data_IF_113165252249
#
_entry.id   IF_113165252249
#
_cell.length_a   1.000
_cell.length_b   1.000
_cell.length_c   1.000
_cell.angle_alpha   90.00
_cell.angle_beta   90.00
_cell.angle_gamma   90.00
#
_symmetry.space_group_name_H-M   'P 1'
#
loop_
_entity.id
_entity.type
_entity.pdbx_description
1 polymer ?
#
# COMPACT_ATOMS: atom_id res chain seq x y z
N UNK A 1 -14.54 -13.79 -8.15
CA UNK A 1 -13.43 -14.08 -7.20
C UNK A 1 -13.37 -13.24 -6.12
N UNK A 2 -13.95 -13.88 -5.26
CA UNK A 2 -13.17 -12.94 -4.17
C UNK A 2 -12.20 -13.54 -3.29
N UNK A 3 -11.12 -12.35 -3.91
CA UNK A 3 -9.77 -12.74 -3.43
C UNK A 3 -9.15 -13.24 -2.13
N UNK A 4 -9.92 -11.83 -1.43
CA UNK A 4 -9.70 -12.19 0.26
C UNK A 4 -10.20 -13.49 0.88
N UNK A 5 -10.96 -13.98 0.38
CA UNK A 5 -11.61 -15.06 0.95
C UNK A 5 -11.28 -16.62 0.45
N UNK A 6 -10.85 -16.36 -0.88
CA UNK A 6 -10.16 -17.22 -1.20
C UNK A 6 -8.54 -17.51 -0.38
N UNK A 7 -7.95 -16.57 -0.51
CA UNK A 7 -6.51 -16.60 0.59
C UNK A 7 -6.90 -16.60 1.71
N UNK A 8 -8.20 -16.60 2.59
CA UNK A 8 -8.23 -16.78 3.54
C UNK A 8 -8.58 -18.59 3.81
N UNK A 9 -9.32 -18.94 3.18
CA UNK A 9 -9.93 -20.27 2.86
C UNK A 9 -8.38 -20.93 2.96
N UNK A 10 -8.02 -20.93 1.71
CA UNK A 10 -6.70 -21.55 1.46
C UNK A 10 -5.70 -22.17 2.78
N UNK A 11 -5.37 -21.02 3.73
CA UNK A 11 -5.04 -21.06 4.35
C UNK A 11 -5.27 -21.35 5.61
N UNK A 12 -6.61 -20.89 5.84
CA UNK A 12 -7.15 -22.47 6.96
C UNK A 12 -7.06 -23.56 6.26
N UNK A 13 -7.38 -23.86 5.30
CA UNK A 13 -6.83 -25.88 4.74
C UNK A 13 -5.49 -26.04 5.25
N UNK A 14 -4.63 -25.05 5.52
CA UNK A 14 -3.44 -25.33 5.80
C UNK A 14 -3.08 -25.26 7.39
N UNK A 15 -4.35 -25.66 8.05
CA UNK A 15 -4.16 -25.29 9.70
C UNK A 15 -3.83 -24.06 9.76
N UNK A 16 -4.01 -22.46 9.46
CA UNK A 16 -4.16 -21.14 9.88
C UNK A 16 -5.30 -20.67 10.57
N UNK A 17 -4.92 -20.13 12.01
CA UNK A 17 -6.02 -19.41 12.67
C UNK A 17 -6.29 -18.21 11.41
N UNK A 18 -7.73 -17.61 11.31
CA UNK A 18 -7.87 -16.84 10.69
C UNK A 18 -8.10 -15.37 11.74
N UNK A 19 -7.37 -14.11 11.05
CA UNK A 19 -6.94 -12.85 12.70
C UNK A 19 -7.55 -11.88 11.72
N UNK A 20 -8.79 -11.36 12.49
CA UNK A 20 -9.23 -10.15 11.23
C UNK A 20 -7.90 -9.13 11.47
N UNK A 21 -8.31 -8.02 10.78
CA UNK A 21 -7.59 -6.64 10.59
C UNK A 21 -7.47 -6.15 12.10
N UNK A 22 -5.99 -5.82 12.14
CA UNK A 22 -6.01 -4.74 13.13
C UNK A 22 -6.56 -3.32 12.81
N UNK A 23 -6.86 -2.47 13.63
CA UNK A 23 -6.67 -0.60 13.47
C UNK A 23 -5.39 -0.31 12.81
N UNK A 24 -5.98 0.62 12.22
CA UNK A 24 -4.87 1.37 11.43
C UNK A 24 -3.69 1.82 12.36
N UNK A 25 -4.46 2.23 13.31
CA UNK A 25 -2.83 3.00 14.16
C UNK A 25 -2.43 1.77 15.34
N UNK A 26 -1.34 1.61 15.30
CA UNK A 26 -0.83 0.38 16.36
C UNK A 26 -0.47 0.78 17.61
N UNK A 27 -0.45 -0.57 18.26
CA UNK A 27 -0.05 -0.16 19.78
C UNK A 27 1.73 0.04 19.61
N UNK A 28 2.23 0.11 19.14
CA UNK A 28 3.87 0.36 18.72
C UNK A 28 3.88 1.80 18.64
N UNK A 29 4.31 2.58 19.44
CA UNK A 29 5.03 4.22 19.37
C UNK A 29 5.81 4.55 18.33
N UNK A 30 6.32 3.38 17.76
CA UNK A 30 7.38 3.80 17.18
C UNK A 30 6.81 3.65 15.57
N UNK A 31 5.88 3.64 14.86
CA UNK A 31 4.75 3.76 13.53
C UNK A 31 3.75 4.29 13.87
N UNK A 32 3.68 5.18 13.21
CA UNK A 32 2.29 6.27 12.65
C UNK A 32 1.28 5.15 12.80
N UNK A 33 1.14 4.34 11.61
CA UNK A 33 0.39 3.35 11.27
C UNK A 33 0.75 2.17 10.76
N UNK A 34 -0.21 1.04 11.00
CA UNK A 34 0.03 -0.66 10.23
C UNK A 34 0.48 -0.08 8.82
N UNK A 35 1.87 -0.43 8.63
CA UNK A 35 2.44 -0.31 7.57
C UNK A 35 2.78 -2.39 6.08
N UNK A 36 2.24 -2.71 7.21
CA UNK A 36 2.38 -3.97 6.77
C UNK A 36 1.76 -4.99 7.78
N UNK A 37 1.08 -6.40 7.43
CA UNK A 37 0.88 -7.52 7.77
C UNK A 37 0.98 -7.92 8.89
N UNK A 38 2.54 -8.04 8.81
CA UNK A 38 3.20 -8.64 10.26
C UNK A 38 3.34 -7.29 11.74
N UNK A 39 2.90 -6.09 11.52
CA UNK A 39 2.66 -5.16 12.70
C UNK A 39 2.04 -6.00 13.47
N UNK A 40 1.00 -6.10 13.47
CA UNK A 40 -0.16 -6.74 14.78
C UNK A 40 1.01 -8.03 15.53
N UNK A 41 1.86 -8.92 14.83
CA UNK A 41 2.06 -9.99 15.24
C UNK A 41 3.57 -9.60 15.65
N UNK A 42 4.31 -8.25 16.03
CA UNK A 42 5.78 -8.32 16.20
C UNK A 42 6.27 -8.72 17.37
N UNK A 43 5.72 -8.65 18.44
CA UNK A 43 5.64 -9.39 20.15
C UNK A 43 5.63 -10.65 19.81
N UNK A 44 5.43 -11.66 19.13
CA UNK A 44 5.02 -12.56 19.33
C UNK A 44 6.45 -12.95 18.18
N UNK A 45 6.54 -12.30 17.16
CA UNK A 45 8.50 -12.45 16.31
C UNK A 45 9.70 -12.80 17.30
N UNK A 46 9.57 -11.24 18.24
CA UNK A 46 10.42 -11.41 19.12
C UNK A 46 10.37 -12.07 20.56
N UNK A 47 9.29 -12.72 20.43
CA UNK A 47 9.12 -13.55 21.72
C UNK A 47 8.97 -12.61 23.04
N UNK A 48 8.25 -11.30 22.86
CA UNK A 48 8.02 -10.86 23.96
C UNK A 48 6.75 -11.68 24.24
N UNK A 49 5.88 -12.07 23.49
CA UNK A 49 4.50 -12.60 23.48
C UNK A 49 4.59 -13.87 23.42
N UNK A 50 4.35 -15.05 24.25
CA UNK A 50 4.13 -16.47 23.70
C UNK A 50 3.14 -16.33 22.29
N UNK A 51 4.14 -17.51 21.40
CA UNK A 51 2.99 -18.14 20.52
C UNK A 51 1.62 -18.68 20.57
N UNK A 52 0.69 -18.31 20.05
CA UNK A 52 -0.91 -19.06 20.06
C UNK A 52 -0.19 -20.04 20.13
N UNK A 53 -1.52 -21.41 21.04
CA UNK A 53 -1.83 -22.67 20.93
C UNK A 53 -1.51 -23.14 19.20
N UNK A 54 -2.35 -22.08 18.33
CA UNK A 54 -1.93 -22.54 16.77
C UNK A 54 -0.78 -21.20 16.68
N UNK A 55 0.43 -21.79 16.15
CA UNK A 55 2.14 -21.11 15.70
C UNK A 55 1.45 -20.50 14.58
N UNK A 56 0.01 -20.56 13.91
CA UNK A 56 0.16 -20.83 12.16
C UNK A 56 -1.16 -19.47 12.06
N UNK A 57 -1.29 -18.25 11.40
CA UNK A 57 -2.21 -17.62 11.07
C UNK A 57 -2.17 -16.78 10.03
N UNK A 58 -3.23 -16.33 9.64
CA UNK A 58 -3.62 -15.78 8.09
C UNK A 58 -4.90 -14.52 8.29
N UNK A 59 -4.44 -13.25 7.84
CA UNK A 59 -4.55 -12.29 7.34
C UNK A 59 -5.33 -11.53 6.40
N UNK A 60 -6.20 -10.82 6.38
CA UNK A 60 -6.06 -9.67 5.25
C UNK A 60 -5.60 -8.16 5.97
N UNK A 61 -4.75 -7.47 6.30
CA UNK A 61 -4.22 -6.49 6.85
C UNK A 61 -4.39 -5.00 6.32
N UNK A 62 -5.57 -4.35 6.45
CA UNK A 62 -5.46 -2.56 6.25
C UNK A 62 -3.74 -2.36 6.90
N UNK A 63 -3.31 -1.46 5.58
CA UNK A 63 -2.20 -1.05 6.10
C UNK A 63 -2.08 0.42 5.23
N UNK A 64 -1.53 1.29 5.50
CA UNK A 64 -1.16 2.66 5.60
C UNK A 64 0.43 2.97 5.25
N UNK A 65 0.59 3.58 4.00
CA UNK A 65 1.93 4.21 3.53
C UNK A 65 2.41 5.41 3.05
N UNK A 66 2.11 6.49 4.14
CA UNK A 66 2.33 7.50 4.14
C UNK A 66 3.12 8.22 5.35
N UNK A 67 4.02 8.76 4.78
CA UNK A 67 5.02 9.09 6.10
C UNK A 67 5.76 7.91 6.28
N UNK A 68 6.19 8.46 7.57
CA UNK A 68 7.77 7.48 7.67
C UNK A 68 9.37 6.67 7.33
N UNK A 69 9.38 5.21 7.48
CA UNK A 69 10.06 4.44 6.59
C UNK A 69 9.35 4.08 5.32
N UNK A 70 8.19 3.76 5.27
CA UNK A 70 7.24 2.93 4.11
C UNK A 70 6.35 4.60 3.86
N UNK A 71 6.98 5.39 2.74
CA UNK A 71 6.48 6.32 2.19
C UNK A 71 6.46 6.50 0.70
N UNK A 72 4.86 6.08 0.36
CA UNK A 72 4.40 5.87 -0.96
C UNK A 72 3.66 7.38 -1.80
N UNK A 73 3.27 7.85 -0.36
CA UNK A 73 2.72 9.00 -0.87
C UNK A 73 3.47 9.93 -2.31
N UNK A 74 4.27 10.27 -2.54
CA UNK A 74 5.28 10.96 -4.17
C UNK A 74 4.34 10.04 -5.51
N UNK A 75 4.93 8.97 -4.89
CA UNK A 75 4.69 7.73 -5.93
C UNK A 75 3.10 7.42 -6.66
N UNK A 76 2.09 7.65 -5.60
CA UNK A 76 0.91 7.32 -5.86
C UNK A 76 -0.09 8.73 -6.90
N UNK A 77 -0.63 7.96 -8.11
CA UNK A 77 -1.59 8.75 -9.42
C UNK A 77 -0.29 8.38 -10.33
N UNK A 78 1.03 8.46 -10.20
CA UNK A 78 2.08 8.22 -11.27
C UNK A 78 2.63 6.74 -11.60
N UNK A 79 2.65 6.20 -10.74
CA UNK A 79 2.85 4.44 -10.81
C UNK A 79 1.69 3.76 -10.78
N UNK A 80 1.83 2.56 -11.72
CA UNK A 80 0.22 1.91 -11.58
C UNK A 80 -0.28 0.98 -10.23
N UNK A 81 1.26 1.08 -9.61
CA UNK A 81 0.79 0.17 -7.93
C UNK A 81 0.85 0.67 -6.91
N UNK A 82 1.36 1.70 -6.71
CA UNK A 82 1.37 2.49 -5.31
C UNK A 82 -0.09 3.04 -4.55
N UNK A 83 -0.28 3.12 -3.59
CA UNK A 83 -1.19 3.41 -2.55
C UNK A 83 -0.75 4.01 -1.33
N UNK A 84 -1.45 5.16 -0.48
CA UNK A 84 -1.65 5.24 0.99
C UNK A 84 -1.95 4.27 1.53
N UNK A 85 -3.31 4.02 1.03
CA UNK A 85 -4.10 2.89 1.86
C UNK A 85 -4.10 1.28 0.57
N UNK A 86 -3.99 -0.13 1.27
CA UNK A 86 -3.83 -1.01 0.72
C UNK A 86 -4.10 -2.10 1.91
N UNK A 87 -4.70 -3.34 1.11
CA UNK A 87 -5.04 -4.24 1.59
C UNK A 87 -3.63 -5.55 1.78
N UNK A 88 -3.23 -5.66 2.15
CA UNK A 88 -1.97 -6.60 2.66
C UNK A 88 -2.35 -8.23 2.93
N UNK A 89 -2.40 -9.29 2.21
CA UNK A 89 -2.47 -10.97 2.60
C UNK A 89 -1.39 -11.31 2.95
N UNK A 90 -1.70 -12.10 4.15
CA UNK A 90 -0.61 -12.46 4.62
C UNK A 90 -0.77 -14.05 5.21
N UNK A 91 0.34 -15.14 5.32
CA UNK A 91 0.19 -15.96 6.29
C UNK A 91 1.55 -15.83 7.10
N UNK A 92 1.61 -16.51 8.56
CA UNK A 92 2.55 -16.23 9.20
C UNK A 92 2.61 -17.81 10.28
N UNK A 93 3.85 -18.12 10.11
CA UNK A 93 4.57 -19.14 11.16
C UNK A 93 5.66 -18.63 11.84
N UNK A 94 5.21 -18.73 13.46
CA UNK A 94 5.13 -18.26 14.16
C UNK A 94 6.67 -19.44 15.06
N UNK A 95 7.70 -19.54 14.31
CA UNK A 95 8.61 -21.26 14.25
C UNK A 95 7.71 -22.36 14.32
N UNK A 96 7.09 -22.34 13.67
CA UNK A 96 6.53 -23.90 13.29
C UNK A 96 7.05 -24.43 11.91
N UNK A 97 6.34 -23.99 10.83
CA UNK A 97 6.84 -24.24 9.67
C UNK A 97 8.08 -22.87 9.03
N UNK A 98 9.03 -23.11 7.68
CA UNK A 98 9.69 -22.35 7.70
C UNK A 98 10.03 -22.44 6.34
N UNK A 99 11.13 -22.07 5.54
CA UNK A 99 11.25 -21.71 4.06
C UNK A 99 10.62 -22.73 3.19
N UNK A 100 10.76 -23.76 3.26
CA UNK A 100 9.60 -24.73 2.38
C UNK A 100 8.46 -24.74 2.15
N UNK A 101 7.83 -25.05 3.32
CA UNK A 101 6.09 -25.15 3.36
C UNK A 101 6.02 -23.65 2.58
N UNK A 102 6.47 -22.47 3.57
CA UNK A 102 6.18 -21.50 2.96
C UNK A 102 6.36 -20.87 1.33
N UNK A 103 7.40 -21.08 0.80
CA UNK A 103 7.52 -21.38 -0.55
C UNK A 103 6.41 -22.35 -1.65
N UNK A 104 6.29 -23.72 -0.81
CA UNK A 104 5.19 -24.78 -1.51
C UNK A 104 3.62 -23.91 -1.71
N UNK A 105 3.50 -23.35 -0.39
CA UNK A 105 1.87 -22.93 -0.14
C UNK A 105 1.65 -21.78 -1.12
N UNK A 106 2.80 -20.66 -1.30
CA UNK A 106 2.73 -19.62 -2.03
C UNK A 106 2.52 -20.17 -3.72
N UNK A 107 3.23 -20.76 -3.77
CA UNK A 107 3.48 -21.35 -5.32
C UNK A 107 1.77 -21.99 -5.50
N UNK A 108 1.49 -22.91 -4.74
CA UNK A 108 0.21 -23.42 -5.33
C UNK A 108 -1.04 -22.62 -4.93
N UNK A 109 -0.82 -21.50 -4.40
CA UNK A 109 -1.86 -20.63 -3.66
C UNK A 109 -2.06 -19.65 -5.74
N UNK A 110 -0.83 -19.77 -5.92
CA UNK A 110 -0.97 -18.73 -7.16
C UNK A 110 -1.50 -19.60 -8.25
N UNK A 111 -0.48 -20.77 -8.43
CA UNK A 111 -0.65 -21.37 -9.35
C UNK A 111 -2.13 -22.42 -9.84
N UNK A 112 -2.74 -22.28 -8.40
CA UNK A 112 -3.47 -23.96 -8.56
C UNK A 112 -5.06 -23.31 -7.98
N UNK A 113 -4.94 -22.16 -7.07
CA UNK A 113 -6.17 -21.15 -6.77
C UNK A 113 -6.22 -20.01 -8.09
N UNK A 114 -5.28 -18.88 -7.75
CA UNK A 114 -5.26 -17.96 -8.33
C UNK A 114 -5.26 -18.22 -10.36
N UNK A 115 -5.12 -19.49 -10.55
CA UNK A 115 -4.98 -19.90 -12.13
C UNK A 115 -3.98 -19.41 -12.91
N UNK A 116 -2.69 -18.41 -11.84
CA UNK A 116 -1.74 -17.74 -12.95
C UNK A 116 -0.99 -18.29 -13.66
N UNK A 117 -0.86 -18.08 -15.16
CA UNK A 117 0.46 -18.50 -15.97
C UNK A 117 1.90 -18.89 -15.42
N UNK A 118 1.87 -20.20 -15.10
CA UNK A 118 3.07 -20.14 -15.07
C UNK A 118 4.32 -19.56 -15.50
N UNK A 119 4.55 -19.39 -16.70
CA UNK A 119 5.30 -18.98 -18.03
C UNK A 119 5.54 -17.31 -17.40
N UNK A 120 4.62 -16.64 -16.59
CA UNK A 120 4.56 -15.39 -16.44
C UNK A 120 5.58 -15.28 -15.08
N UNK A 121 5.25 -15.76 -14.56
CA UNK A 121 5.83 -15.77 -13.13
C UNK A 121 7.40 -16.08 -12.50
N UNK A 122 8.06 -15.03 -12.29
CA UNK A 122 9.35 -15.09 -11.84
C UNK A 122 9.35 -14.48 -10.27
N UNK A 123 10.86 -14.87 -10.13
CA UNK A 123 11.60 -14.89 -8.62
C UNK A 123 12.54 -14.51 -8.24
N UNK A 124 12.60 -13.69 -7.10
CA UNK A 124 13.61 -13.48 -6.63
C UNK A 124 14.21 -14.02 -5.57
N UNK A 125 15.21 -13.99 -4.96
CA UNK A 125 15.71 -14.05 -3.45
C UNK A 125 17.13 -13.16 -3.35
N UNK A 126 17.21 -13.69 -1.66
CA UNK A 126 18.42 -12.75 -1.55
C UNK A 126 19.69 -13.25 -2.29
N UNK A 127 20.70 -12.56 -2.42
CA UNK A 127 21.90 -13.03 -3.01
C UNK A 127 22.66 -13.92 -2.19
N UNK A 128 22.58 -14.47 -0.77
CA UNK A 128 23.17 -14.83 0.24
C UNK A 128 22.58 -16.05 0.34
N UNK A 129 20.96 -16.73 -0.10
CA UNK A 129 20.21 -17.52 0.15
C UNK A 129 19.80 -19.04 -0.53
N UNK A 130 21.08 -19.34 -0.39
CA UNK A 130 21.41 -20.57 -1.25
C UNK A 130 19.91 -21.88 -1.45
N UNK A 131 19.84 -21.83 0.15
CA UNK A 131 18.65 -22.81 0.20
C UNK A 131 17.04 -21.95 -0.46
N UNK A 132 16.70 -20.56 -0.47
CA UNK A 132 15.97 -20.32 -0.84
C UNK A 132 16.06 -20.75 -2.44
N UNK A 133 16.89 -20.02 -3.46
CA UNK A 133 16.95 -20.91 -4.95
C UNK A 133 17.15 -22.50 -4.87
N UNK A 134 17.39 -22.90 -3.81
CA UNK A 134 17.35 -24.60 -4.00
C UNK A 134 15.53 -24.99 -4.40
N UNK A 135 15.35 -24.14 -3.13
CA UNK A 135 13.79 -24.67 -3.19
C UNK A 135 13.02 -24.18 -4.15
N UNK A 136 12.63 -22.85 -4.90
CA UNK A 136 12.36 -22.49 -5.76
C UNK A 136 12.89 -22.98 -6.96
N UNK A 137 13.85 -23.96 -7.02
CA UNK A 137 14.31 -24.95 -8.41
C UNK A 137 12.82 -25.64 -8.53
N UNK A 138 12.40 -26.38 -7.42
CA UNK A 138 11.40 -27.40 -7.38
C UNK A 138 10.26 -26.70 -8.31
N UNK A 139 10.25 -25.65 -8.77
CA UNK A 139 9.13 -24.83 -9.10
C UNK A 139 9.07 -24.04 -10.36
N UNK A 140 10.21 -23.45 -10.55
CA UNK A 140 10.22 -22.56 -11.55
C UNK A 140 11.95 -22.70 -11.66
N UNK A 141 12.35 -22.76 -12.88
CA UNK A 141 13.55 -22.94 -13.96
C UNK A 141 14.43 -21.85 -13.33
N UNK A 142 15.47 -22.04 -13.28
CA UNK A 142 16.78 -21.40 -12.80
C UNK A 142 16.98 -19.90 -13.67
N UNK A 143 16.54 -20.13 -14.95
CA UNK A 143 16.71 -18.36 -15.83
C UNK A 143 15.49 -17.72 -15.48
N UNK A 144 14.44 -18.08 -14.12
CA UNK A 144 13.46 -17.20 -13.90
C UNK A 144 13.65 -17.08 -12.56
N UNK A 145 14.91 -17.41 -11.69
CA UNK A 145 15.29 -16.81 -10.34
C UNK A 145 16.24 -16.35 -10.31
N UNK A 146 15.92 -14.65 -9.63
CA UNK A 146 17.18 -13.52 -9.86
C UNK A 146 17.72 -13.28 -8.45
N UNK A 147 18.65 -13.61 -7.99
CA UNK A 147 19.37 -13.13 -6.81
C UNK A 147 19.88 -11.57 -6.77
N UNK A 148 19.24 -10.98 -5.62
CA UNK A 148 19.02 -9.26 -5.54
C UNK A 148 19.86 -9.29 -3.99
N UNK A 149 20.45 -7.99 -3.78
CA UNK A 149 21.00 -7.77 -2.71
C UNK A 149 19.90 -7.12 -1.45
N UNK A 150 20.49 -6.65 -0.13
CA UNK A 150 19.55 -6.31 0.67
C UNK A 150 18.60 -4.79 0.60
N UNK A 151 18.88 -4.46 -0.69
CA UNK A 151 18.10 -2.95 -1.01
C UNK A 151 16.85 -3.96 -1.46
N UNK A 152 16.53 -4.68 -1.85
CA UNK A 152 15.64 -5.61 -2.46
C UNK A 152 15.32 -6.67 -1.77
N UNK A 153 15.87 -7.75 -1.79
CA UNK A 153 15.56 -9.12 -0.99
C UNK A 153 16.16 -9.22 0.77
N UNK A 154 15.93 -7.66 1.71
CA UNK A 154 16.54 -8.13 2.58
C UNK A 154 15.39 -6.89 3.59
N UNK A 155 14.27 -7.67 4.32
CA UNK A 155 13.12 -7.11 4.40
C UNK A 155 12.95 -6.78 6.07
N UNK A 156 12.66 -5.58 6.60
CA UNK A 156 12.87 -4.89 7.73
C UNK A 156 11.88 -4.19 8.16
N UNK A 157 11.14 -4.31 9.17
CA UNK A 157 9.83 -3.41 9.69
C UNK A 157 10.05 -1.79 9.69
N UNK A 158 11.13 -1.67 10.50
CA UNK A 158 11.64 -0.16 10.86
C UNK A 158 13.29 -0.30 10.68
N UNK A 159 13.47 0.95 11.73
CA UNK A 159 14.88 1.18 11.99
C UNK A 159 15.25 0.18 13.03
N UNK A 160 14.59 -0.56 13.59
CA UNK A 160 14.35 -1.82 15.10
C UNK A 160 13.63 -2.63 14.68
N UNK A 161 13.86 -3.50 14.91
CA UNK A 161 12.72 -4.54 14.83
C UNK A 161 12.94 -6.23 14.23
N UNK A 162 12.08 -7.09 13.60
CA UNK A 162 12.03 -8.25 13.15
C UNK A 162 12.78 -8.08 12.12
N UNK A 163 13.54 -8.53 10.95
CA UNK A 163 13.86 -8.35 9.78
C UNK A 163 14.63 -10.08 9.31
N UNK A 164 14.91 -9.95 8.16
CA UNK A 164 15.20 -11.46 7.14
C UNK A 164 15.72 -10.83 5.43
N UNK A 165 16.24 -11.89 5.37
CA UNK A 165 16.31 -11.89 3.62
C UNK A 165 14.66 -12.80 3.46
N UNK A 166 14.39 -12.45 1.69
CA UNK A 166 13.16 -12.46 1.48
C UNK A 166 13.27 -13.04 0.12
N UNK A 167 12.28 -13.42 -0.05
CA UNK A 167 11.65 -14.34 -1.49
C UNK A 167 10.68 -13.25 -2.31
N UNK A 168 10.61 -12.60 -3.41
CA UNK A 168 9.64 -12.53 -3.79
C UNK A 168 9.52 -12.64 -5.11
N UNK A 169 7.98 -13.23 -5.61
CA UNK A 169 6.76 -13.45 -6.78
C UNK A 169 6.59 -12.22 -7.63
N UNK A 170 7.08 -12.21 -8.82
CA UNK A 170 6.41 -11.42 -9.81
C UNK A 170 6.07 -11.93 -10.89
N UNK A 171 4.73 -11.33 -11.14
CA UNK A 171 4.02 -11.16 -12.44
C UNK A 171 4.67 -10.28 -13.91
N UNK A 172 5.01 -10.97 -14.87
CA UNK A 172 5.32 -10.60 -15.80
C UNK A 172 4.04 -9.89 -16.98
N UNK A 173 3.65 -8.75 -16.77
CA UNK A 173 2.63 -8.02 -17.63
C UNK A 173 2.43 -8.19 -18.42
N UNK A 174 3.88 -8.32 -19.68
CA UNK A 174 4.10 -8.72 -20.70
C UNK A 174 4.91 -7.24 -22.08
N UNK A 175 5.77 -7.34 -22.91
CA UNK A 175 6.45 -6.63 -23.14
C UNK A 175 5.54 -6.00 -23.94
N UNK A 176 4.59 -6.25 -24.39
CA UNK A 176 3.18 -5.36 -24.97
C UNK A 176 2.79 -4.15 -24.57
N UNK A 177 2.82 -4.21 -23.04
CA UNK A 177 1.73 -3.20 -22.19
C UNK A 177 3.00 -2.41 -21.82
N UNK A 178 4.80 -2.97 -21.57
CA UNK A 178 5.57 -2.30 -20.75
C UNK A 178 6.45 -2.27 -21.53
N UNK A 179 7.35 -1.47 -21.81
CA UNK A 179 8.80 -1.57 -22.98
C UNK A 179 9.48 -0.29 -22.73
N UNK A 180 9.57 0.64 -21.45
CA UNK A 180 10.72 0.88 -21.41
C UNK A 180 11.63 0.84 -20.53
N UNK A 181 12.54 1.43 -20.77
CA UNK A 181 14.10 1.43 -20.26
C UNK A 181 14.11 0.84 -18.77
N UNK A 182 13.17 0.56 -17.85
CA UNK A 182 13.33 0.46 -16.49
C UNK A 182 12.38 -1.14 -16.96
N UNK A 183 11.67 -1.57 -17.55
CA UNK A 183 10.75 -2.74 -17.64
C UNK A 183 11.39 -4.21 -17.92
N UNK A 184 12.36 -4.41 -17.11
CA UNK A 184 13.29 -5.64 -17.05
C UNK A 184 12.90 -6.10 -16.02
N UNK A 185 12.94 -7.47 -15.28
CA UNK A 185 12.94 -8.07 -14.36
C UNK A 185 14.50 -7.90 -12.86
N UNK A 186 13.65 -7.05 -12.11
CA UNK A 186 14.82 -5.98 -11.17
C UNK A 186 14.72 -4.50 -11.52
N UNK A 187 14.27 -4.18 -12.24
CA UNK A 187 14.11 -3.17 -12.71
C UNK A 187 13.15 -1.88 -12.00
N UNK A 188 13.23 -0.71 -12.31
CA UNK A 188 11.95 -0.11 -11.44
C UNK A 188 10.47 0.30 -12.35
N UNK A 189 10.39 -0.40 -13.97
CA UNK A 189 9.36 -0.43 -14.40
C UNK A 189 7.92 -1.45 -13.79
N UNK A 190 7.14 -0.81 -14.52
CA UNK A 190 5.72 -1.37 -14.20
C UNK A 190 5.55 -3.03 -14.86
N UNK A 191 6.30 -3.19 -15.75
CA UNK A 191 6.12 -4.60 -16.78
C UNK A 191 6.40 -5.77 -15.54
N UNK A 192 7.12 -5.45 -14.52
CA UNK A 192 7.91 -7.15 -13.63
C UNK A 192 6.88 -6.68 -12.09
N UNK A 193 5.68 -7.07 -12.08
CA UNK A 193 4.95 -6.16 -11.00
C UNK A 193 5.20 -7.21 -9.60
N UNK A 194 6.03 -6.84 -8.89
CA UNK A 194 5.59 -7.89 -7.47
C UNK A 194 4.54 -8.20 -7.14
N UNK A 195 4.07 -9.24 -6.78
CA UNK A 195 2.83 -9.72 -6.29
C UNK A 195 3.03 -10.19 -4.95
N UNK A 196 4.00 -10.86 -4.57
CA UNK A 196 3.86 -11.22 -2.91
C UNK A 196 5.34 -11.46 -2.32
N UNK A 197 5.12 -10.83 -1.36
CA UNK A 197 6.76 -10.90 -0.51
C UNK A 197 6.41 -12.21 0.56
N UNK A 198 7.59 -13.43 0.19
CA UNK A 198 7.94 -14.14 1.74
C UNK A 198 9.00 -13.62 2.70
N UNK A 199 8.59 -13.37 3.91
CA UNK A 199 10.18 -12.90 4.67
C UNK A 199 10.29 -14.36 5.60
N UNK A 200 11.72 -14.22 5.61
CA UNK A 200 12.27 -15.30 5.93
C UNK A 200 12.55 -14.50 7.53
N UNK A 201 11.79 -14.58 8.59
CA UNK A 201 12.12 -13.56 10.15
C UNK A 201 13.53 -14.87 10.52
N UNK A 202 14.59 -14.12 10.84
CA UNK A 202 15.84 -14.73 11.28
C UNK A 202 16.62 -13.95 12.04
N UNK A 203 16.03 -12.32 12.08
CA UNK A 203 17.14 -11.51 13.05
C UNK A 203 15.57 -10.70 13.94
N UNK A 204 16.51 -10.01 14.41
CA UNK A 204 15.71 -8.72 15.38
C UNK A 204 17.07 -7.37 14.97
N UNK A 205 17.22 -6.70 14.44
CA UNK A 205 17.59 -5.47 14.38
C UNK A 205 17.33 -4.57 15.34
N UNK A 206 18.34 -3.93 16.48
CA UNK A 206 18.51 -3.10 17.35
C UNK A 206 19.07 -1.06 16.41
N UNK A 207 18.59 -0.63 18.28
CA UNK A 207 18.85 0.90 17.31
C UNK A 207 20.51 1.38 16.76
N UNK A 208 21.23 0.66 17.15
CA UNK A 208 22.65 0.31 16.87
C UNK A 208 23.18 -0.16 15.46
N UNK A 209 22.19 -1.22 14.86
CA UNK A 209 22.36 -1.30 13.28
C UNK A 209 22.70 -3.11 13.72
N UNK A 210 22.62 -3.28 15.21
CA UNK A 210 23.30 -4.76 15.26
C UNK A 210 22.11 -5.93 14.78
N UNK A 211 22.40 -6.81 14.12
CA UNK A 211 21.47 -8.22 14.15
C UNK A 211 21.55 -9.14 14.92
N UNK A 212 20.56 -9.49 15.98
CA UNK A 212 20.96 -10.59 17.00
C UNK A 212 19.22 -11.85 16.18
N UNK A 213 19.82 -12.90 16.08
CA UNK A 213 18.83 -13.91 16.16
C UNK A 213 17.83 -14.22 16.70
N UNK A 214 16.57 -14.07 15.84
CA UNK A 214 15.36 -14.29 16.90
C UNK A 214 14.82 -15.27 17.16
N UNK A 215 14.29 -16.23 18.26
CA UNK A 215 14.09 -16.80 19.18
C UNK A 215 13.75 -18.13 18.37
N UNK A 216 12.82 -17.91 17.29
CA UNK A 216 12.54 -18.91 16.03
C UNK A 216 12.83 -18.56 15.04
N UNK A 217 13.40 -18.99 13.86
CA UNK A 217 13.03 -18.50 12.76
C UNK A 217 11.56 -18.33 12.32
N UNK A 218 10.96 -17.62 11.91
CA UNK A 218 9.55 -17.26 11.62
C UNK A 218 9.47 -17.12 9.97
N UNK A 219 8.08 -17.00 9.65
CA UNK A 219 7.55 -16.70 8.38
C UNK A 219 6.43 -15.56 8.52
N UNK A 220 7.06 -14.24 7.30
CA UNK A 220 5.82 -13.30 7.42
C UNK A 220 5.80 -13.23 5.95
N UNK A 221 4.59 -12.71 5.22
CA UNK A 221 4.21 -12.96 4.05
C UNK A 221 3.45 -11.88 3.66
N UNK A 222 3.84 -11.11 2.65
CA UNK A 222 2.83 -9.71 2.26
C UNK A 222 2.39 -10.25 0.68
N UNK A 223 1.11 -10.19 0.58
CA UNK A 223 0.52 -10.12 -0.75
C UNK A 223 -0.49 -8.75 -1.67
N UNK A 224 -0.25 -8.35 -2.43
CA UNK A 224 -0.75 -6.88 -2.53
C UNK A 224 -1.95 -7.50 -2.79
N UNK A 225 -3.05 -7.17 -2.33
CA UNK A 225 -4.47 -7.34 -2.85
C UNK A 225 -5.22 -6.37 -3.68
N UNK A 226 -5.00 -5.76 -4.12
CA UNK A 226 -4.89 -4.17 -4.91
C UNK A 226 -3.88 -4.81 -6.87
N UNK A 227 -2.76 -5.51 -5.95
CA UNK A 227 -1.91 -5.89 -7.51
C UNK A 227 -2.34 -7.26 -7.65
N UNK A 228 -3.08 -8.09 -7.23
CA UNK A 228 -3.59 -9.74 -7.57
C UNK A 228 -4.98 -9.31 -8.10
N UNK A 229 -5.69 -8.68 -7.83
CA UNK A 229 -7.18 -8.06 -8.34
C UNK A 229 -6.74 -7.76 -9.74
N UNK A 230 -5.74 -6.80 -9.87
CA UNK A 230 -5.83 -6.10 -11.48
C UNK A 230 -5.11 -7.23 -12.05
N UNK A 231 -4.07 -8.13 -11.98
CA UNK A 231 -3.93 -9.06 -12.97
C UNK A 231 -5.17 -10.24 -13.21
N UNK A 232 -6.05 -10.43 -11.74
CA UNK A 232 -7.16 -11.44 -12.03
C UNK A 232 -8.14 -10.65 -13.20
N UNK A 233 -8.30 -9.72 -13.24
CA UNK A 233 -9.36 -8.96 -13.82
C UNK A 233 -8.75 -8.38 -15.03
N UNK A 234 -7.19 -8.62 -15.25
CA UNK A 234 -7.08 -8.71 -16.93
C UNK A 234 -6.59 -7.00 -17.31
N UNK A 235 -5.97 -6.14 -16.19
CA UNK A 235 -5.87 -4.80 -16.46
C UNK A 235 -4.22 -4.48 -15.98
N UNK A 236 -3.74 -3.83 -16.63
CA UNK A 236 -1.70 -3.33 -16.13
C UNK A 236 -2.00 -1.96 -15.16
N UNK A 237 -3.13 -1.97 -14.52
CA UNK A 237 -2.85 -1.13 -13.72
C UNK A 237 -3.74 -1.20 -12.57
N UNK A 238 -3.91 -1.23 -10.74
CA UNK A 238 -4.49 -1.18 -9.88
C UNK A 238 -5.20 -0.35 -10.43
N UNK A 239 -5.49 0.95 -10.48
CA UNK A 239 -6.39 2.07 -10.58
C UNK A 239 -7.59 1.52 -12.02
N UNK A 240 -7.22 0.50 -12.54
CA UNK A 240 -8.06 0.48 -13.91
C UNK A 240 -8.80 -0.94 -13.16
N UNK A 241 -8.81 -1.70 -11.99
CA UNK A 241 -9.00 -2.63 -11.34
C UNK A 241 -10.69 -1.93 -10.51
N UNK A 242 -11.84 -2.97 -10.81
CA UNK A 242 -12.78 -2.67 -9.61
C UNK A 242 -12.78 -2.38 -8.50
N UNK A 243 -11.45 -2.27 -7.87
CA UNK A 243 -11.49 -1.49 -6.73
C UNK A 243 -10.86 0.00 -6.64
N UNK A 244 -10.78 0.52 -7.83
CA UNK A 244 -10.37 2.06 -8.20
C UNK A 244 -11.49 2.80 -9.38
N UNK A 245 -11.91 2.17 -10.08
CA UNK A 245 -12.66 2.37 -11.60
C UNK A 245 -14.09 3.23 -10.65
N UNK A 246 -14.82 2.73 -10.00
CA UNK A 246 -15.84 3.25 -10.04
C UNK A 246 -15.73 4.60 -8.95
N UNK A 247 -14.89 4.71 -8.27
CA UNK A 247 -14.33 6.19 -7.54
C UNK A 247 -14.09 6.99 -8.77
N UNK A 248 -13.57 6.38 -9.84
CA UNK A 248 -12.69 7.44 -10.70
C UNK A 248 -13.88 7.99 -11.96
N UNK A 249 -14.73 6.73 -12.15
CA UNK A 249 -15.71 7.29 -12.51
C UNK A 249 -17.13 8.61 -11.91
N UNK A 250 -16.94 8.18 -11.01
CA UNK A 250 -17.80 9.13 -9.67
C UNK A 250 -17.38 10.17 -10.04
N UNK A 251 -15.47 10.41 -9.53
CA UNK A 251 -15.34 11.40 -9.92
C UNK A 251 -15.45 12.35 -11.48
N UNK A 252 -15.49 11.56 -12.48
CA UNK A 252 -15.70 12.10 -13.76
C UNK A 252 -17.29 12.68 -13.71
N UNK A 253 -18.42 12.07 -13.17
CA UNK A 253 -19.40 12.24 -12.94
C UNK A 253 -19.66 13.66 -12.39
N UNK A 254 -19.00 14.08 -11.31
CA UNK A 254 -19.06 14.87 -11.03
C UNK A 254 -18.46 16.17 -11.25
N UNK A 255 -16.94 15.66 -12.25
CA UNK A 255 -16.43 17.51 -12.91
C UNK A 255 -16.52 17.65 -14.19
N UNK A 256 -17.66 16.63 -14.83
CA UNK A 256 -18.52 16.04 -16.30
C UNK A 256 -16.85 16.17 -16.99
N UNK A 257 -15.30 15.72 -16.89
CA UNK A 257 -14.56 15.70 -17.49
C UNK A 257 -14.41 14.14 -17.54
N UNK A 258 -14.04 13.61 -18.53
CA UNK A 258 -13.48 11.87 -19.04
C UNK A 258 -12.22 11.74 -18.17
N UNK A 259 -12.23 10.86 -18.04
CA UNK A 259 -10.52 10.14 -17.55
C UNK A 259 -10.16 9.78 -18.41
N UNK A 260 -8.60 10.16 -18.84
CA UNK A 260 -7.86 9.28 -19.74
C UNK A 260 -6.58 8.79 -18.90
N UNK A 261 -6.13 7.71 -19.04
CA UNK A 261 -4.92 7.34 -18.38
C UNK A 261 -4.08 7.93 -18.26
N UNK A 262 -3.42 8.30 -19.38
CA UNK A 262 -2.20 8.87 -19.73
C UNK A 262 -1.87 10.43 -19.08
N UNK A 263 -2.83 10.80 -18.87
CA UNK A 263 -3.57 12.28 -18.17
C UNK A 263 -3.84 12.60 -16.93
N UNK A 264 -4.37 11.17 -16.69
CA UNK A 264 -4.93 11.22 -15.25
C UNK A 264 -4.91 11.01 -13.86
N UNK A 265 -3.87 11.30 -13.54
CA UNK A 265 -2.80 11.40 -12.47
C UNK A 265 -3.76 11.97 -11.43
N UNK A 266 -3.86 13.07 -11.87
CA UNK A 266 -5.23 13.68 -10.46
C UNK A 266 -6.85 12.83 -10.07
N UNK A 267 -7.25 12.47 -10.93
CA UNK A 267 -8.13 10.80 -10.59
C UNK A 267 -7.19 9.83 -10.04
N UNK A 268 -6.37 9.36 -10.01
CA UNK A 268 -5.95 8.13 -9.41
C UNK A 268 -5.63 8.61 -8.19
N UNK A 269 -4.72 9.34 -7.76
CA UNK A 269 -4.49 10.36 -6.69
C UNK A 269 -6.15 10.37 -5.67
N UNK A 270 -7.13 11.21 -6.28
CA UNK A 270 -8.23 11.49 -5.76
C UNK A 270 -8.54 10.10 -5.49
N UNK A 271 -8.93 8.83 -6.30
CA UNK A 271 -9.59 7.42 -5.66
C UNK A 271 -8.69 6.81 -4.61
N UNK A 272 -7.41 6.93 -4.82
CA UNK A 272 -6.31 6.81 -3.17
C UNK A 272 -6.30 7.54 -2.47
N UNK A 273 -6.90 8.54 -2.34
CA UNK A 273 -6.82 9.52 -1.09
C UNK A 273 -8.08 9.25 -0.35
N UNK A 274 -9.45 9.02 -1.11
CA UNK A 274 -10.38 8.62 -0.37
C UNK A 274 -10.61 7.68 0.37
N UNK A 275 -9.78 6.50 0.01
CA UNK A 275 -9.94 5.32 0.54
C UNK A 275 -9.35 5.69 2.12
N UNK A 276 -8.14 6.04 2.05
CA UNK A 276 -7.22 6.48 3.02
C UNK A 276 -8.08 7.35 3.98
N UNK A 277 -8.51 8.61 3.83
CA UNK A 277 -8.92 9.14 4.39
C UNK A 277 -10.26 8.68 5.30
N UNK A 278 -11.07 8.28 4.04
CA UNK A 278 -12.82 7.37 5.12
C UNK A 278 -12.03 6.57 5.66
N UNK A 279 -11.21 5.41 6.02
CA UNK A 279 -10.47 4.80 6.56
C UNK A 279 -10.21 4.95 7.95
N UNK A 280 -8.88 6.11 7.94
CA UNK A 280 -8.46 6.30 8.97
C UNK A 280 -9.20 7.44 9.86
N UNK A 281 -10.54 8.29 9.71
CA UNK A 281 -11.71 9.18 10.33
C UNK A 281 -12.46 7.70 10.81
N UNK A 282 -12.63 7.05 9.89
CA UNK A 282 -13.60 5.73 10.66
C UNK A 282 -13.27 5.03 11.65
N UNK A 283 -12.06 4.92 11.84
CA UNK A 283 -11.41 4.64 13.18
C UNK A 283 -10.89 5.45 14.44
N UNK A 284 -11.24 6.59 14.02
CA UNK A 284 -11.09 7.91 15.15
C UNK A 284 -9.91 8.75 14.89
N UNK A 285 -9.24 8.88 13.76
CA UNK A 285 -8.09 9.14 13.68
C UNK A 285 -8.53 10.84 13.61
N UNK A 286 -8.78 11.96 13.53
CA UNK A 286 -8.62 13.38 13.45
C UNK A 286 -7.76 13.92 13.24
N UNK A 287 -8.34 15.26 11.82
CA UNK A 287 -7.37 16.34 11.69
C UNK A 287 -6.99 16.82 12.74
N UNK A 288 -5.41 17.16 12.68
CA UNK A 288 -4.24 17.78 13.59
C UNK A 288 -3.37 18.50 12.78
N UNK A 289 -2.37 19.22 13.38
CA UNK A 289 -1.32 19.60 12.91
C UNK A 289 -0.02 19.12 13.14
N UNK A 290 -0.61 18.02 13.66
CA UNK A 290 0.55 17.18 13.85
C UNK A 290 0.16 15.75 14.16
N UNK A 291 1.50 14.24 14.15
CA UNK A 291 1.34 13.62 14.14
C UNK A 291 0.60 12.94 12.91
N UNK A 292 0.08 11.45 13.28
CA UNK A 292 -0.95 11.09 12.43
C UNK A 292 -2.09 11.77 11.79
N UNK A 293 -2.64 13.06 12.59
CA UNK A 293 -3.97 13.53 12.02
C UNK A 293 -2.98 14.74 11.15
N UNK A 294 -1.73 14.78 10.90
CA UNK A 294 -0.96 16.03 10.38
C UNK A 294 -0.81 15.43 8.66
N UNK A 295 -0.76 13.88 8.91
CA UNK A 295 -0.55 12.91 7.95
C UNK A 295 -1.59 12.71 7.01
N UNK A 296 -2.94 12.31 8.18
CA UNK A 296 -4.13 12.40 7.25
C UNK A 296 -4.46 13.71 6.43
N UNK A 297 -4.55 14.89 7.33
CA UNK A 297 -4.81 16.01 6.70
C UNK A 297 -4.06 16.76 5.50
N UNK A 298 -2.75 16.12 5.35
CA UNK A 298 -2.20 16.09 4.38
C UNK A 298 -2.38 15.47 2.46
N UNK A 299 -3.11 14.42 3.30
CA UNK A 299 -3.63 13.31 2.40
C UNK A 299 -4.72 13.90 2.05
N UNK A 300 -5.63 14.20 2.73
CA UNK A 300 -6.96 14.77 1.78
C UNK A 300 -6.22 16.23 1.05
N UNK A 301 -5.58 17.28 1.71
CA UNK A 301 -5.14 18.39 1.01
C UNK A 301 -4.68 17.92 -0.08
N UNK A 302 -4.05 16.89 -0.51
CA UNK A 302 -3.42 16.72 -1.76
C UNK A 302 -4.35 16.33 -2.78
N UNK A 303 -5.78 15.45 -2.05
CA UNK A 303 -6.38 15.08 -2.89
C UNK A 303 -7.49 16.30 -3.67
N UNK A 304 -7.60 17.46 -2.48
CA UNK A 304 -8.51 18.86 -2.81
C UNK A 304 -7.47 19.56 -3.98
N UNK A 305 -5.86 19.42 -3.54
CA UNK A 305 -5.59 19.96 -4.72
C UNK A 305 -5.51 19.27 -6.42
N UNK A 306 -5.52 18.30 -6.14
CA UNK A 306 -5.43 17.21 -7.46
C UNK A 306 -6.87 17.90 -8.07
N UNK A 307 -7.92 17.79 -6.95
CA UNK A 307 -9.32 18.12 -7.63
C UNK A 307 -9.82 19.28 -8.36
N UNK A 308 -8.64 20.44 -7.33
CA UNK A 308 -8.36 22.15 -7.82
C UNK A 308 -8.06 21.97 -9.49
N UNK A 309 -7.15 21.55 -9.79
CA UNK A 309 -6.60 21.32 -10.98
C UNK A 309 -7.31 20.60 -11.90
N UNK A 310 -8.46 19.61 -11.28
CA UNK A 310 -9.25 18.75 -12.61
C UNK A 310 -10.25 20.39 -12.52
N UNK A 311 -10.60 21.06 -11.57
CA UNK A 311 -11.68 22.26 -11.90
C UNK A 311 -12.69 22.28 -10.82
N UNK A 312 -12.73 21.86 -10.04
CA UNK A 312 -13.43 21.52 -8.78
C UNK A 312 -12.77 23.26 -8.10
N UNK A 313 -13.78 24.21 -7.82
CA UNK A 313 -14.06 25.19 -6.92
C UNK A 313 -14.85 25.14 -5.63
N UNK A 314 -15.34 23.98 -5.04
CA UNK A 314 -16.10 23.45 -3.57
C UNK A 314 -16.06 22.28 -3.74
N UNK A 315 -15.98 21.81 -2.34
CA UNK A 315 -16.01 20.66 -1.37
C UNK A 315 -16.91 19.52 -2.45
N UNK A 316 -16.12 18.53 -2.89
CA UNK A 316 -16.39 16.84 -3.25
C UNK A 316 -16.23 15.65 -3.03
N UNK A 317 -14.68 15.71 -2.33
CA UNK A 317 -14.02 14.24 -1.92
C UNK A 317 -15.43 13.36 -1.05
N UNK A 318 -16.30 14.30 0.26
CA UNK A 318 -17.50 13.92 0.72
C UNK A 318 -18.24 13.07 -0.19
N UNK A 319 -18.17 13.60 -1.71
CA UNK A 319 -19.43 13.24 -2.25
C UNK A 319 -18.56 11.78 -2.77
N UNK A 320 -17.56 11.19 -2.69
CA UNK A 320 -17.22 9.93 -2.85
C UNK A 320 -16.71 8.88 -1.88
N UNK A 321 -17.67 9.25 -0.70
CA UNK A 321 -17.22 8.56 0.45
C UNK A 321 -18.48 7.33 0.42
N UNK A 322 -19.65 7.56 -0.07
CA UNK A 322 -20.61 6.41 -0.41
C UNK A 322 -20.09 5.45 -1.54
N UNK A 323 -19.49 5.75 -2.86
CA UNK A 323 -18.47 4.87 -3.68
C UNK A 323 -18.05 4.20 -3.00
N UNK A 324 -17.13 4.33 -1.84
CA UNK A 324 -16.04 3.57 -1.50
C UNK A 324 -16.59 2.66 -0.43
N UNK A 325 -17.66 2.91 0.23
CA UNK A 325 -18.49 2.65 1.37
C UNK A 325 -18.97 1.12 0.37
N UNK A 326 -19.73 1.21 -0.86
CA UNK A 326 -20.39 0.39 -1.73
C UNK A 326 -19.51 -0.62 -2.04
N UNK A 327 -17.80 -0.11 -2.25
CA UNK A 327 -16.87 -1.21 -2.63
C UNK A 327 -16.42 -2.13 -1.72
N UNK A 328 -16.27 -1.07 -0.65
CA UNK A 328 -15.58 -1.87 0.62
C UNK A 328 -16.45 -2.28 2.08
N UNK A 329 -17.73 -1.96 2.04
CA UNK A 329 -18.18 -1.92 3.10
C UNK A 329 -18.91 -3.72 3.76
N UNK A 330 -18.86 -4.34 2.55
CA UNK A 330 -19.25 -5.83 2.84
C UNK A 330 -18.20 -6.46 3.93
N UNK A 331 -16.81 -5.84 3.60
CA UNK A 331 -15.78 -6.17 4.23
C UNK A 331 -15.54 -5.47 5.76
N UNK A 332 -15.98 -4.23 5.45
CA UNK A 332 -15.65 -3.64 6.56
C UNK A 332 -16.79 -2.85 7.28
N UNK A 333 -17.50 -3.24 7.74
CA UNK A 333 -19.34 -2.73 8.15
C UNK A 333 -19.32 -1.53 8.87
N UNK A 334 -18.10 -1.05 9.61
CA UNK A 334 -18.24 0.23 10.31
C UNK A 334 -17.72 1.58 9.39
N UNK A 335 -17.39 1.16 8.16
CA UNK A 335 -17.29 2.34 6.95
C UNK A 335 -18.83 2.79 6.89
N UNK A 336 -19.77 2.19 6.73
CA UNK A 336 -21.24 2.30 6.48
C UNK A 336 -21.47 3.10 7.86
N UNK A 337 -21.24 2.48 8.95
CA UNK A 337 -21.49 3.18 10.70
C UNK A 337 -21.42 4.69 10.57
N UNK A 338 -19.98 4.64 10.09
CA UNK A 338 -19.41 6.44 10.46
C UNK A 338 -19.72 6.98 8.98
N UNK A 339 -20.11 6.61 8.25
CA UNK A 339 -19.97 7.43 6.84
C UNK A 339 -20.41 8.83 6.80
N UNK A 340 -21.53 9.23 7.49
CA UNK A 340 -22.15 10.86 8.08
C UNK A 340 -21.12 11.04 8.78
N UNK A 341 -20.51 10.48 9.58
CA UNK A 341 -19.56 11.62 10.65
C UNK A 341 -18.34 12.00 9.89
N UNK A 342 -17.89 10.93 9.20
CA UNK A 342 -16.91 11.33 8.00
C UNK A 342 -17.34 12.39 6.97
N UNK A 343 -17.87 12.14 6.14
CA UNK A 343 -18.53 12.95 5.26
C UNK A 343 -18.18 14.56 5.90
N UNK A 344 -19.06 15.03 7.03
CA UNK A 344 -18.84 15.70 7.49
C UNK A 344 -17.63 16.31 7.65
N UNK A 345 -16.82 15.72 8.60
CA UNK A 345 -15.65 16.07 8.66
C UNK A 345 -14.48 16.54 7.52
N UNK A 346 -14.68 15.60 6.43
CA UNK A 346 -14.06 15.82 4.68
C UNK A 346 -14.19 17.17 4.28
N UNK A 347 -16.02 17.46 4.79
CA UNK A 347 -16.82 18.65 4.20
C UNK A 347 -16.11 20.39 4.79
N UNK A 348 -16.16 19.84 5.96
CA UNK A 348 -15.82 21.36 6.79
C UNK A 348 -14.33 21.47 6.53
N UNK A 349 -13.29 20.44 6.60
CA UNK A 349 -11.84 20.40 6.01
C UNK A 349 -11.61 21.05 4.97
N UNK A 350 -12.35 20.27 3.78
CA UNK A 350 -11.85 20.51 2.23
C UNK A 350 -12.50 22.12 2.18
N UNK A 351 -13.60 22.85 3.38
CA UNK A 351 -14.47 24.32 2.73
C UNK A 351 -12.96 24.95 3.26
N UNK A 352 -12.83 24.51 4.34
CA UNK A 352 -11.14 25.73 5.20
C UNK A 352 -9.88 25.33 3.72
N UNK A 353 -9.73 24.28 3.15
CA UNK A 353 -8.37 24.33 2.29
C UNK A 353 -8.90 25.23 1.30
N UNK A 354 -10.26 24.65 0.22
CA UNK A 354 -10.51 25.84 -0.20
C UNK A 354 -10.15 27.44 -0.40
N UNK A 355 -10.70 27.81 0.87
CA UNK A 355 -10.42 29.04 1.20
C UNK A 355 -9.01 28.93 1.90
N UNK A 356 -7.82 28.36 1.73
CA UNK A 356 -6.50 28.56 1.79
C UNK A 356 -6.10 28.55 0.54
N UNK A 357 -6.32 27.65 -0.49
CA UNK A 357 -6.15 27.42 -1.73
C UNK A 357 -6.28 28.94 -2.60
N UNK A 358 -7.16 29.51 -2.50
CA UNK A 358 -8.00 31.12 -3.05
C UNK A 358 -7.23 31.94 -2.02
N UNK A 359 -6.78 31.87 -1.14
CA UNK A 359 -6.20 33.44 -0.47
C UNK A 359 -4.47 33.14 -0.93
N UNK A 360 -3.82 31.77 -1.13
CA UNK A 360 -2.65 31.68 -1.84
C UNK A 360 -2.25 32.15 -3.62
N UNK A 361 -4.20 31.75 -4.11
CA UNK A 361 -3.80 32.30 -5.79
C UNK A 361 -3.21 33.67 -5.46
N UNK A 362 -4.28 34.32 -4.40
CA UNK A 362 -4.06 36.05 -4.38
C UNK A 362 -2.67 36.48 -4.42
N UNK A 363 -2.30 35.70 -3.40
CA UNK A 363 -0.76 36.14 -3.03
C UNK A 363 0.44 35.48 -4.29
N UNK A 364 0.30 34.25 -4.90
CA UNK A 364 1.08 33.99 -6.20
C UNK A 364 0.86 34.65 -6.90
N UNK A 365 -0.50 35.78 -7.51
CA UNK A 365 -0.70 36.35 -8.23
C UNK A 365 -0.29 37.96 -8.35
N UNK A 366 -0.37 38.22 -7.16
CA UNK A 366 0.40 39.67 -6.66
C UNK A 366 1.36 39.76 -6.53
N UNK A 367 2.46 38.64 -7.05
CA UNK A 367 3.96 38.46 -6.48
C UNK A 367 4.19 38.38 -8.08
N UNK A 368 3.70 37.92 -8.53
CA UNK A 368 4.19 37.52 -10.23
C UNK A 368 3.72 38.92 -10.87
N UNK A 369 2.90 39.62 -10.81
CA UNK A 369 2.91 41.11 -11.34
C UNK A 369 3.95 41.81 -11.04
N UNK A 370 4.34 41.47 -9.44
CA UNK A 370 5.74 42.50 -9.21
C UNK A 370 6.95 41.32 -9.64
N UNK A 371 7.01 40.54 -10.11
CA UNK A 371 8.30 39.94 -10.57
C UNK A 371 8.61 39.96 -12.12
N UNK A 372 9.97 40.51 -12.09
CA UNK A 372 10.46 40.62 -13.26
C UNK A 372 11.31 39.56 -14.00
N UNK A 373 12.05 38.87 -13.36
CA UNK A 373 12.70 37.60 -13.72
C UNK A 373 12.88 36.84 -12.47
N UNK A 374 12.89 36.89 -11.21
CA UNK A 374 13.19 35.86 -10.09
C UNK A 374 11.86 36.12 -9.02
N UNK A 375 11.19 35.00 -9.05
CA UNK A 375 9.97 34.73 -8.33
C UNK A 375 10.83 35.11 -6.77
N UNK A 376 10.48 35.79 -5.78
CA UNK A 376 10.76 35.91 -4.27
C UNK A 376 10.61 34.21 -3.67
N UNK A 377 11.62 34.42 -2.64
CA UNK A 377 12.02 32.91 -2.33
C UNK A 377 11.25 32.83 -0.98
N UNK A 378 11.13 34.10 -0.01
CA UNK A 378 10.70 34.16 1.16
C UNK A 378 8.59 33.75 0.75
N UNK A 379 8.31 34.13 -0.82
CA UNK A 379 6.69 33.89 -0.92
C UNK A 379 6.61 32.80 -1.45
N UNK A 380 7.42 32.07 -2.31
CA UNK A 380 7.15 30.34 -2.70
C UNK A 380 7.66 29.53 -1.22
N UNK A 381 8.27 30.08 -0.50
CA UNK A 381 8.49 29.31 1.39
C UNK A 381 7.24 29.27 1.74
N UNK A 382 6.49 30.51 1.64
CA UNK A 382 4.82 31.14 2.50
C UNK A 382 3.91 29.93 1.90
N UNK A 383 3.66 30.17 0.14
CA UNK A 383 2.95 29.72 -0.64
C UNK A 383 2.95 27.79 -0.54
N UNK A 384 4.48 27.41 -0.27
CA UNK A 384 4.86 25.91 -0.29
C UNK A 384 4.27 26.06 1.65
N UNK A 385 4.70 26.14 2.57
CA UNK A 385 4.47 25.81 3.71
C UNK A 385 3.01 25.85 4.67
N UNK A 386 2.45 27.92 3.99
CA UNK A 386 1.06 28.04 4.77
C UNK A 386 0.04 27.50 3.79
N UNK A 387 0.24 27.37 2.57
CA UNK A 387 -0.32 27.54 1.70
C UNK A 387 -1.05 26.17 1.33
N UNK A 388 0.52 25.73 0.88
CA UNK A 388 -0.10 24.10 0.42
C UNK A 388 0.48 24.15 -0.47
N UNK A 389 1.10 24.87 -1.58
CA UNK A 389 1.15 24.81 -3.08
C UNK A 389 2.16 24.14 -3.62
#
# INVERSE_FOLDING_TARGET
MDIREEFLRFFESKNHDRVASAPLVPDDATLLFNNAGMVPFKSIFTGEVPAPHNPRATSCQTCIRAGGKHNDLENVGYTARHHTFFEMLGNFSFGNYFKEDAIDYAWEFITEVMKFPKEKLWVTVHESDDEAELLWQKHVSLDRIMRLGDKDNFWQMGDTGPCGPCSEIFFDQGAESFSGSEDYMGGDGDRFLEIWNLVFMQYERSSDGKLTPLPKPSIDTGMGLERVVAISEGVTSNYSSSLFMPIIKKVEALIGKEYVYASGASYRVIADHIRTVLFLLAQGVNFSNEGRGYVLRRILRRAVRHGYLLGFSEPFMHKLVDTVVAIMGKEYDYLALKSSAVKEQIELEEARFFKTIASGIELFNAELENTKEVFSGEVAFKLYDTFGF
#
